data_IF_847161297813
#
_entry.id   IF_847161297813
#
_cell.length_a   1.000
_cell.length_b   1.000
_cell.length_c   1.000
_cell.angle_alpha   90.00
_cell.angle_beta   90.00
_cell.angle_gamma   90.00
#
_symmetry.space_group_name_H-M   'P 1'
#
loop_
_entity.id
_entity.type
_entity.pdbx_description
1 polymer ?
#
# COMPACT_ATOMS: atom_id res chain seq x y z
N UNK A 1 10.19 4.42 -4.98
CA UNK A 1 9.64 5.69 -5.76
C UNK A 1 9.12 5.42 -6.88
N UNK A 2 7.71 5.76 -6.54
CA UNK A 2 6.99 5.77 -8.06
C UNK A 2 7.43 6.09 -9.18
N UNK A 3 8.22 5.58 -10.24
CA UNK A 3 8.06 6.16 -11.46
C UNK A 3 6.76 6.33 -12.04
N UNK A 4 5.94 7.13 -12.54
CA UNK A 4 4.89 6.85 -13.15
C UNK A 4 4.66 8.08 -14.56
N UNK A 5 4.73 7.66 -15.81
CA UNK A 5 4.33 8.33 -16.78
C UNK A 5 3.33 9.84 -16.39
N UNK A 6 4.13 10.54 -16.48
CA UNK A 6 2.70 11.91 -16.57
C UNK A 6 2.83 12.57 -17.58
N UNK A 7 2.09 12.04 -18.41
CA UNK A 7 1.89 12.97 -19.62
C UNK A 7 1.40 14.30 -19.73
N UNK A 8 2.33 15.44 -19.41
CA UNK A 8 2.21 17.05 -20.26
C UNK A 8 2.60 17.31 -21.91
N UNK A 9 1.37 17.13 -22.72
CA UNK A 9 1.79 17.31 -24.45
C UNK A 9 2.87 16.69 -24.51
N UNK A 10 2.58 15.74 -25.08
CA UNK A 10 3.72 15.05 -26.70
C UNK A 10 4.66 14.78 -26.43
N UNK A 11 5.15 15.07 -25.84
CA UNK A 11 6.76 14.38 -25.36
C UNK A 11 7.12 13.51 -24.30
N UNK A 12 7.12 12.32 -24.69
CA UNK A 12 7.11 11.19 -23.21
C UNK A 12 8.96 10.77 -23.06
N UNK A 13 9.32 11.80 -21.66
CA UNK A 13 11.08 11.11 -21.19
C UNK A 13 10.68 9.74 -20.69
N UNK A 14 11.37 8.53 -21.99
CA UNK A 14 11.49 6.82 -21.58
C UNK A 14 12.10 7.56 -20.41
N UNK A 15 11.72 7.43 -19.21
CA UNK A 15 13.04 7.02 -18.01
C UNK A 15 12.79 5.41 -18.14
N UNK A 16 14.05 5.16 -18.32
CA UNK A 16 14.44 3.31 -17.87
C UNK A 16 13.90 3.12 -16.73
N UNK A 17 12.98 2.43 -17.27
CA UNK A 17 12.72 1.07 -15.97
C UNK A 17 13.97 0.49 -15.25
N UNK A 18 14.61 0.96 -14.02
CA UNK A 18 15.26 0.12 -13.03
C UNK A 18 14.65 -1.27 -12.40
N UNK A 19 14.71 -1.84 -13.24
CA UNK A 19 14.21 -3.41 -12.97
C UNK A 19 15.58 -3.90 -12.19
N UNK A 20 15.74 -4.11 -10.77
CA UNK A 20 16.36 -4.36 -9.70
C UNK A 20 15.30 -5.34 -8.69
N UNK A 21 15.95 -6.72 -8.45
CA UNK A 21 15.83 -7.47 -6.92
C UNK A 21 15.75 -6.15 -6.06
N UNK A 22 16.57 -5.03 -6.23
CA UNK A 22 16.41 -4.12 -4.94
C UNK A 22 14.90 -3.42 -4.83
N UNK A 23 14.26 -3.71 -5.71
CA UNK A 23 13.30 -2.56 -5.82
C UNK A 23 11.39 -3.21 -4.61
N UNK A 24 11.99 -4.58 -4.45
CA UNK A 24 10.86 -5.39 -3.79
C UNK A 24 10.93 -4.66 -2.30
N UNK A 25 12.38 -5.16 -1.44
CA UNK A 25 13.06 -4.77 -0.60
C UNK A 25 12.94 -2.82 0.01
N UNK A 26 12.98 -2.48 -0.83
CA UNK A 26 12.83 -1.15 -0.65
C UNK A 26 11.49 -0.70 -0.68
N UNK A 27 10.42 -1.24 -1.33
CA UNK A 27 9.15 -1.06 -1.40
C UNK A 27 8.86 -1.42 0.45
N UNK A 28 9.12 -2.27 0.66
CA UNK A 28 8.48 -3.08 2.10
C UNK A 28 8.91 -2.16 3.01
N UNK A 29 10.01 -1.73 3.08
CA UNK A 29 10.83 -0.79 4.08
C UNK A 29 9.55 0.66 4.32
N UNK A 30 9.07 1.32 2.98
CA UNK A 30 8.12 2.61 2.87
C UNK A 30 7.14 2.07 3.52
N UNK A 31 6.40 0.79 2.73
CA UNK A 31 4.95 0.18 3.46
C UNK A 31 5.17 0.03 5.03
N UNK A 32 6.08 -0.08 5.47
CA UNK A 32 6.29 -0.05 6.86
C UNK A 32 6.50 0.95 7.96
N UNK A 33 6.80 1.58 7.26
CA UNK A 33 7.53 3.23 7.71
C UNK A 33 5.92 3.79 7.78
N UNK A 34 5.55 3.96 6.34
CA UNK A 34 4.15 4.29 6.64
C UNK A 34 3.40 3.80 7.61
N UNK A 35 3.13 2.52 7.77
CA UNK A 35 1.95 1.95 8.48
C UNK A 35 2.36 2.01 10.13
N UNK A 36 3.57 2.20 10.38
CA UNK A 36 4.21 2.38 11.91
C UNK A 36 3.52 4.08 12.13
N UNK A 37 3.48 4.87 11.29
CA UNK A 37 3.11 6.23 11.41
C UNK A 37 1.44 6.64 11.85
N UNK A 38 0.84 5.10 11.37
CA UNK A 38 -0.62 5.22 12.01
C UNK A 38 -0.71 5.36 13.29
N UNK A 39 -2.07 5.42 14.17
CA UNK A 39 -2.41 5.57 15.58
C UNK A 39 -1.59 6.69 15.93
N UNK A 40 -2.48 7.42 16.90
CA UNK A 40 -2.98 8.21 17.41
C UNK A 40 -4.37 9.57 16.71
N UNK A 41 -4.37 9.17 16.22
CA UNK A 41 -6.08 9.92 15.44
C UNK A 41 -4.81 11.08 14.21
N UNK A 42 -3.69 10.66 13.84
CA UNK A 42 -3.15 11.93 13.22
C UNK A 42 -4.00 11.70 11.57
N UNK A 43 -4.84 12.80 11.50
CA UNK A 43 -5.46 12.47 10.14
C UNK A 43 -4.43 13.45 8.95
N UNK A 44 -3.50 13.41 9.55
CA UNK A 44 -3.00 14.30 7.95
C UNK A 44 -2.04 12.65 7.59
N UNK A 45 -1.46 11.81 8.29
CA UNK A 45 -0.92 10.76 7.58
C UNK A 45 -2.20 9.86 6.67
N UNK A 46 -3.32 9.77 7.39
CA UNK A 46 -4.75 9.44 6.70
C UNK A 46 -4.98 9.86 5.22
N UNK A 47 -4.92 11.44 5.37
CA UNK A 47 -5.61 12.49 4.01
C UNK A 47 -4.08 11.79 3.10
N UNK A 48 -3.00 12.02 3.57
CA UNK A 48 -1.76 11.65 2.14
C UNK A 48 -2.07 10.47 2.20
N UNK A 49 -2.50 9.19 2.55
CA UNK A 49 -2.60 7.84 1.73
C UNK A 49 -4.09 7.84 1.06
N UNK A 50 -4.62 8.60 1.42
CA UNK A 50 -6.11 8.74 0.64
C UNK A 50 -5.68 9.38 -0.79
N UNK A 51 -4.84 10.74 -0.24
CA UNK A 51 -4.58 11.42 -2.04
C UNK A 51 -3.51 10.54 -2.86
N UNK A 52 -2.79 9.82 -1.67
CA UNK A 52 -1.79 9.12 -2.89
C UNK A 52 -2.26 8.10 -3.43
N UNK A 53 -3.83 7.05 -3.53
CA UNK A 53 -4.67 6.43 -3.65
C UNK A 53 -5.60 6.86 -4.87
N UNK A 54 -5.69 8.30 -4.06
CA UNK A 54 -6.57 8.86 -5.33
C UNK A 54 -5.64 9.09 -7.33
N UNK A 55 -4.41 9.56 -6.66
CA UNK A 55 -3.57 10.13 -7.57
C UNK A 55 -3.19 8.55 -8.33
N UNK A 56 -3.41 7.53 -7.70
CA UNK A 56 -2.81 6.29 -8.14
C UNK A 56 -3.60 5.51 -9.22
N UNK A 57 -5.13 6.10 -8.51
CA UNK A 57 -6.00 5.04 -9.18
C UNK A 57 -6.53 4.90 -10.82
N UNK A 58 -6.05 5.99 -11.56
CA UNK A 58 -6.09 5.72 -12.48
C UNK A 58 -5.51 4.51 -13.39
N UNK A 59 -4.32 4.30 -12.61
CA UNK A 59 -3.34 3.08 -13.31
C UNK A 59 -3.37 1.97 -12.55
N UNK A 60 -4.35 1.78 -11.63
CA UNK A 60 -4.68 0.12 -11.77
C UNK A 60 -5.92 0.04 -12.73
N UNK A 61 -6.62 0.89 -13.41
CA UNK A 61 -7.62 0.41 -14.34
C UNK A 61 -7.16 -0.56 -15.55
N UNK A 62 -7.43 -1.86 -15.77
CA UNK A 62 -6.75 -2.93 -16.42
C UNK A 62 -6.82 -2.17 -18.16
N UNK A 63 -7.00 -0.99 -18.64
CA UNK A 63 -6.73 -0.39 -19.98
C UNK A 63 -5.91 0.24 -19.81
N UNK A 64 -4.92 0.95 -18.29
CA UNK A 64 -3.66 1.38 -18.43
C UNK A 64 -2.63 0.46 -17.76
N UNK A 65 -2.24 -0.39 -18.46
CA UNK A 65 -1.68 -1.78 -17.93
C UNK A 65 -0.16 -0.98 -18.21
N UNK A 66 0.94 -1.31 -18.01
CA UNK A 66 1.90 -1.01 -17.92
C UNK A 66 3.11 -1.41 -17.49
N UNK A 67 4.54 -1.27 -16.99
CA UNK A 67 5.53 -1.81 -16.31
C UNK A 67 5.83 -1.52 -15.05
N UNK A 68 4.91 -0.35 -14.84
CA UNK A 68 4.51 0.47 -13.21
C UNK A 68 3.59 -0.60 -12.58
N UNK A 69 2.99 -1.32 -13.14
CA UNK A 69 1.30 -2.55 -12.74
C UNK A 69 2.45 -3.30 -11.78
N UNK A 70 3.44 -3.63 -11.59
CA UNK A 70 4.06 -4.75 -10.73
C UNK A 70 4.41 -3.71 -9.29
N UNK A 71 5.13 -2.19 -9.53
CA UNK A 71 5.36 -1.75 -8.51
C UNK A 71 3.83 -1.48 -7.37
N UNK A 72 3.28 -0.47 -8.42
CA UNK A 72 1.88 -0.44 -8.05
C UNK A 72 1.15 -1.69 -6.84
N UNK A 73 1.70 -2.71 -7.48
CA UNK A 73 0.55 -3.95 -7.02
C UNK A 73 1.03 -4.51 -5.89
N UNK A 74 2.63 -4.60 -6.08
CA UNK A 74 3.26 -4.80 -5.34
C UNK A 74 3.83 -4.01 -3.52
N UNK A 75 3.22 -2.94 -3.85
CA UNK A 75 2.85 -1.67 -2.91
C UNK A 75 1.73 -1.99 -2.55
N UNK A 76 0.61 -2.36 -2.94
CA UNK A 76 -0.75 -2.21 -1.98
C UNK A 76 -0.42 -3.76 -1.58
N UNK A 77 0.09 -4.76 -1.82
CA UNK A 77 0.61 -6.15 -0.96
C UNK A 77 1.16 -5.59 -0.35
N UNK A 78 2.20 -5.13 -0.02
CA UNK A 78 3.00 -5.02 1.05
C UNK A 78 2.45 -4.13 2.28
N UNK A 79 1.45 -2.85 1.43
CA UNK A 79 1.19 -2.07 2.49
C UNK A 79 -0.09 -2.74 3.49
N UNK A 80 -0.98 -3.81 2.82
CA UNK A 80 -2.19 -4.72 3.45
C UNK A 80 -1.08 -5.66 4.56
N UNK A 81 -0.01 -6.62 3.70
CA UNK A 81 1.01 -7.58 4.79
C UNK A 81 1.53 -6.35 6.07
N UNK A 82 2.09 -5.48 5.97
CA UNK A 82 2.46 -4.78 6.90
C UNK A 82 0.95 -4.55 8.22
N UNK A 83 0.24 -3.58 7.46
CA UNK A 83 -0.40 -3.46 8.36
C UNK A 83 -1.35 -4.48 9.06
N UNK A 84 -1.65 -5.39 8.51
CA UNK A 84 -2.06 -6.91 9.26
C UNK A 84 -1.49 -7.46 10.12
N UNK A 85 0.37 -7.36 9.81
CA UNK A 85 1.39 -8.15 10.67
C UNK A 85 1.03 -6.84 12.40
N UNK A 86 1.15 -5.53 11.60
CA UNK A 86 1.03 -4.63 12.86
C UNK A 86 -0.28 -4.92 13.96
N UNK A 87 -1.35 -5.46 12.69
CA UNK A 87 -2.68 -5.20 13.68
C UNK A 87 -2.62 -6.86 14.82
N UNK A 88 -1.75 -7.40 13.97
CA UNK A 88 -1.90 -8.91 14.99
C UNK A 88 -0.96 -9.05 16.04
N UNK A 89 -0.12 -8.30 15.62
CA UNK A 89 0.92 -7.82 16.87
C UNK A 89 0.50 -6.99 18.07
N UNK A 90 -0.11 -6.02 17.45
CA UNK A 90 -1.10 -5.30 18.95
C UNK A 90 -2.02 -5.89 19.74
N UNK A 91 -2.72 -6.67 18.82
CA UNK A 91 -4.27 -7.08 19.65
C UNK A 91 -3.84 -8.78 19.84
N UNK A 92 -2.88 -9.85 19.14
CA UNK A 92 -2.53 -11.06 19.81
C UNK A 92 -1.44 -11.18 20.54
N UNK A 93 0.15 -10.74 20.48
CA UNK A 93 1.19 -11.39 20.97
C UNK A 93 0.33 -10.70 22.35
N UNK A 94 1.27 -11.86 23.18
CA UNK A 94 1.61 -10.82 24.62
C UNK A 94 2.90 -9.80 24.54
N UNK A 95 2.32 -9.22 25.77
CA UNK A 95 3.47 -7.96 25.58
C UNK A 95 4.77 -8.63 26.29
N UNK A 96 5.60 -8.58 25.39
CA UNK A 96 6.91 -8.92 25.40
C UNK A 96 7.62 -7.50 25.90
N UNK A 97 8.88 -7.89 26.43
CA UNK A 97 9.65 -6.17 26.40
C UNK A 97 9.69 -5.58 25.57
N UNK A 98 9.71 -6.36 24.60
CA UNK A 98 10.51 -5.11 23.12
C UNK A 98 8.64 -4.70 22.82
N UNK A 99 7.57 -5.18 23.36
CA UNK A 99 5.98 -5.02 22.21
C UNK A 99 5.21 -3.70 23.49
N UNK A 100 5.54 -2.78 23.69
CA UNK A 100 4.77 -1.94 24.80
C UNK A 100 4.34 -0.85 23.58
N UNK A 101 3.68 -0.48 22.67
CA UNK A 101 2.58 0.42 22.09
C UNK A 101 2.14 0.76 23.30
N UNK A 102 2.15 1.88 23.24
CA UNK A 102 1.13 2.80 24.83
C UNK A 102 -0.32 2.89 23.77
N UNK A 103 -1.31 2.77 24.67
CA UNK A 103 -2.32 2.39 23.87
C UNK A 103 -2.84 3.68 23.41
N UNK A 104 -2.51 5.15 23.94
CA UNK A 104 -2.58 6.09 22.51
C UNK A 104 -2.19 5.87 21.22
N UNK A 105 -1.33 4.87 20.84
CA UNK A 105 -0.85 4.71 19.85
C UNK A 105 -1.71 3.39 19.36
N UNK A 106 -2.04 2.89 19.90
CA UNK A 106 -2.98 1.32 19.38
C UNK A 106 -3.71 1.51 17.90
N UNK A 107 -4.15 0.87 17.00
CA UNK A 107 -4.93 1.03 15.85
C UNK A 107 -6.52 0.57 16.82
N UNK A 108 -7.30 1.59 16.50
CA UNK A 108 -8.50 1.63 16.93
C UNK A 108 -9.55 0.50 15.34
N UNK A 109 -10.44 0.27 16.24
CA UNK A 109 -11.23 -0.59 14.97
C UNK A 109 -11.78 -0.03 13.78
N UNK A 110 -11.95 1.53 14.20
CA UNK A 110 -11.83 3.06 12.87
C UNK A 110 -11.12 2.60 11.97
N UNK A 111 -9.68 2.73 12.66
CA UNK A 111 -8.85 3.29 11.75
C UNK A 111 -8.71 2.07 11.02
N UNK A 112 -8.68 0.76 11.65
CA UNK A 112 -8.83 -0.44 10.87
C UNK A 112 -10.20 -0.25 9.26
N UNK A 113 -11.04 -0.32 10.10
CA UNK A 113 -12.34 -0.05 8.53
C UNK A 113 -11.71 1.27 7.69
N UNK A 114 -11.19 2.05 8.43
CA UNK A 114 -10.39 3.12 7.04
C UNK A 114 -10.35 2.56 6.30
N UNK A 115 -9.12 2.53 6.80
CA UNK A 115 -7.72 1.90 6.04
C UNK A 115 -8.32 0.25 4.92
N UNK A 116 -9.46 -0.35 5.61
CA UNK A 116 -9.50 -1.31 4.50
C UNK A 116 -10.38 -0.46 3.57
N UNK A 117 -11.13 0.10 4.10
CA UNK A 117 -12.16 1.16 3.33
C UNK A 117 -11.18 1.82 2.11
N UNK A 118 -10.32 2.24 1.99
CA UNK A 118 -9.15 3.30 1.23
C UNK A 118 -8.69 2.12 -0.27
N UNK A 119 -7.84 0.90 0.60
CA UNK A 119 -7.58 0.01 0.17
C UNK A 119 -7.78 -1.39 -0.52
N UNK A 120 -9.23 -1.46 -0.42
CA UNK A 120 -9.95 -2.50 -1.30
C UNK A 120 -10.38 -1.97 -2.44
N UNK A 121 -11.19 -0.77 -2.96
CA UNK A 121 -11.14 -0.60 -4.59
C UNK A 121 -9.78 -0.51 -5.30
N UNK A 122 -8.30 0.01 -4.82
CA UNK A 122 -7.63 -0.20 -5.78
C UNK A 122 -6.88 -1.40 -5.96
N UNK A 123 -7.41 -2.25 -4.99
CA UNK A 123 -6.78 -4.01 -4.83
C UNK A 123 -7.90 -4.78 -5.62
N UNK A 124 -9.37 -4.17 -5.67
CA UNK A 124 -10.00 -4.97 -6.48
C UNK A 124 -9.77 -4.73 -8.32
N UNK A 125 -9.68 -3.45 -8.56
CA UNK A 125 -9.12 -2.70 -9.78
C UNK A 125 -7.76 -3.59 -10.27
N UNK A 126 -6.89 -3.87 -9.42
CA UNK A 126 -5.30 -4.81 -9.67
C UNK A 126 -5.56 -5.90 -9.89
N UNK A 127 -6.78 -6.47 -9.31
CA UNK A 127 -7.08 -8.33 -9.26
C UNK A 127 -7.47 -8.37 -11.22
N UNK A 128 -8.48 -7.43 -12.00
CA UNK A 128 -8.88 -7.79 -13.28
C UNK A 128 -7.43 -7.30 -13.74
N UNK A 129 -6.23 -6.97 -13.15
CA UNK A 129 -5.21 -6.47 -14.21
C UNK A 129 -4.49 -8.09 -14.94
N UNK A 130 -4.08 -7.14 -16.41
CA UNK A 130 -3.51 -8.79 -17.09
C UNK A 130 -2.29 -9.19 -16.72
N UNK A 131 -1.70 -8.90 -15.59
CA UNK A 131 0.00 -9.20 -15.32
C UNK A 131 0.26 -9.89 -14.01
N UNK A 132 -0.98 -9.07 -13.27
CA UNK A 132 -0.36 -8.73 -11.60
C UNK A 132 -1.41 -9.35 -10.64
N UNK A 133 -2.73 -10.24 -11.29
CA UNK A 133 -3.36 -10.77 -10.66
C UNK A 133 -2.97 -11.67 -9.40
N UNK A 134 -1.88 -12.60 -9.14
CA UNK A 134 -1.48 -13.13 -8.07
C UNK A 134 -1.49 -12.29 -6.83
N UNK A 135 -0.47 -11.17 -7.02
CA UNK A 135 -0.02 -10.42 -6.12
C UNK A 135 -1.51 -9.28 -5.24
N UNK A 136 -2.31 -9.08 -6.27
CA UNK A 136 -3.44 -8.63 -6.24
C UNK A 136 -4.53 -9.38 -5.21
N UNK A 137 -4.75 -10.41 -5.68
CA UNK A 137 -4.94 -11.90 -4.79
C UNK A 137 -4.61 -11.77 -3.82
N UNK A 138 -3.59 -12.14 -3.25
CA UNK A 138 -2.78 -11.64 -1.75
C UNK A 138 -3.37 -10.55 -1.13
N UNK A 139 -2.81 -9.48 -1.66
CA UNK A 139 -3.37 -8.07 -0.71
C UNK A 139 -5.29 -8.22 -0.33
N UNK A 140 -6.00 -8.53 -1.60
CA UNK A 140 -7.28 -9.28 -1.02
C UNK A 140 -7.39 -10.69 0.06
N UNK A 141 -6.63 -11.18 0.30
CA UNK A 141 -6.85 -12.15 1.22
C UNK A 141 -6.01 -11.89 2.55
N UNK A 142 -5.43 -10.43 3.01
CA UNK A 142 -5.06 -9.28 4.01
C UNK A 142 -6.07 -8.86 4.16
N UNK A 143 -6.97 -8.11 3.40
CA UNK A 143 -7.88 -7.48 3.36
C UNK A 143 -9.53 -7.88 3.58
N UNK A 144 -9.44 -9.27 3.72
CA UNK A 144 -10.87 -9.73 4.13
C UNK A 144 -11.28 -9.99 5.32
#
# INVERSE_FOLDING_TARGET
>A
CFIIPVRYGGFGINTELCESETTTTTSSNITEWIVSMFGNAQEAVWNHLEALLKSLNSFFHPSNSGPWERVLVGFLNNMAASFVSRVQTERFKSRHWNFNTPEEYLLSDSEIRRFVSLLLPPALLAMHSKSESENASDALHYLR
#
